data_IF_249787010698
#
_entry.id   IF_249787010698
#
_cell.length_a   1.000
_cell.length_b   1.000
_cell.length_c   1.000
_cell.angle_alpha   90.00
_cell.angle_beta   90.00
_cell.angle_gamma   90.00
#
_symmetry.space_group_name_H-M   'P 1'
#
loop_
_entity.id
_entity.type
_entity.pdbx_description
1 polymer ?
#
# COMPACT_ATOMS: atom_id res chain seq x y z
N UNK A 1 -14.79 15.03 -47.78
CA UNK A 1 -13.89 15.11 -46.65
C UNK A 1 -14.60 14.10 -45.16
N UNK A 2 -13.66 13.22 -45.56
CA UNK A 2 -13.62 11.89 -44.27
C UNK A 2 -14.13 12.36 -43.33
N UNK A 3 -15.28 12.68 -41.85
CA UNK A 3 -15.07 12.51 -40.68
C UNK A 3 -14.41 11.17 -40.08
N UNK A 4 -13.49 11.01 -40.10
CA UNK A 4 -12.81 9.85 -39.18
C UNK A 4 -13.29 10.12 -38.12
N UNK A 5 -14.41 8.53 -38.08
CA UNK A 5 -15.32 8.72 -36.29
C UNK A 5 -13.86 8.05 -35.70
N UNK A 6 -13.47 9.13 -34.52
CA UNK A 6 -12.91 8.93 -33.60
C UNK A 6 -13.55 7.94 -32.68
N UNK A 7 -13.16 6.70 -32.06
CA UNK A 7 -13.86 5.88 -31.10
C UNK A 7 -13.74 7.13 -30.00
N UNK A 8 -15.33 7.12 -29.56
CA UNK A 8 -15.26 7.52 -28.03
C UNK A 8 -15.07 7.05 -27.38
N UNK A 9 -13.56 7.52 -26.25
CA UNK A 9 -12.81 7.00 -25.33
C UNK A 9 -13.83 7.41 -24.37
N UNK A 10 -14.73 6.03 -23.85
CA UNK A 10 -15.19 6.54 -22.39
C UNK A 10 -14.15 6.57 -21.18
N UNK A 11 -14.84 6.54 -20.38
CA UNK A 11 -14.25 6.59 -19.15
C UNK A 11 -13.57 5.46 -18.63
N UNK A 12 -12.32 5.12 -18.28
CA UNK A 12 -11.71 4.40 -17.65
C UNK A 12 -10.20 4.92 -16.97
N UNK A 13 -10.38 4.11 -16.17
CA UNK A 13 -9.08 3.94 -14.79
C UNK A 13 -7.89 4.52 -15.61
N UNK A 14 -6.91 4.92 -14.52
CA UNK A 14 -5.62 4.98 -15.20
C UNK A 14 -5.09 3.60 -15.50
N UNK A 15 -4.13 3.68 -15.80
CA UNK A 15 -3.55 2.46 -16.00
C UNK A 15 -2.37 2.08 -15.11
N UNK A 16 -2.10 1.31 -15.16
CA UNK A 16 -0.99 0.93 -13.87
C UNK A 16 0.03 -0.30 -14.34
N UNK A 17 1.16 -0.59 -13.74
CA UNK A 17 1.56 -2.15 -14.45
C UNK A 17 0.83 -3.40 -13.40
N UNK A 18 1.20 -4.16 -14.24
CA UNK A 18 0.80 -5.58 -13.57
C UNK A 18 1.37 -6.22 -12.08
N UNK A 19 2.34 -5.45 -11.98
CA UNK A 19 2.80 -6.22 -10.33
C UNK A 19 2.26 -5.46 -9.31
N UNK A 20 1.29 -4.29 -9.71
CA UNK A 20 0.72 -3.06 -8.67
C UNK A 20 -0.94 -3.29 -9.02
N UNK A 21 -1.65 -2.72 -7.36
CA UNK A 21 -2.92 -2.76 -7.54
C UNK A 21 -3.21 -1.20 -7.37
N UNK A 22 -4.19 -0.25 -8.00
CA UNK A 22 -4.71 0.77 -7.81
C UNK A 22 -5.55 0.97 -6.79
N UNK A 23 -5.10 1.94 -5.43
CA UNK A 23 -6.22 2.05 -4.93
C UNK A 23 -6.29 3.14 -3.97
N UNK A 24 -7.30 4.03 -3.99
CA UNK A 24 -8.39 5.40 -3.69
C UNK A 24 -7.38 6.00 -2.70
N UNK A 25 -6.87 7.20 -2.27
CA UNK A 25 -5.92 7.36 -1.32
C UNK A 25 -7.12 7.30 0.02
N UNK A 26 -8.11 8.32 0.01
CA UNK A 26 -9.32 8.39 0.80
C UNK A 26 -10.00 6.89 1.45
N UNK A 27 -9.71 5.94 0.56
CA UNK A 27 -9.99 4.46 1.12
C UNK A 27 -8.66 3.31 1.83
N UNK A 28 -7.74 4.00 1.43
CA UNK A 28 -6.89 3.18 2.24
C UNK A 28 -5.81 4.23 3.21
N UNK A 29 -6.51 5.18 3.14
CA UNK A 29 -6.31 6.17 4.68
C UNK A 29 -8.00 6.17 5.65
N UNK A 30 -8.56 5.17 5.63
CA UNK A 30 -9.47 5.12 6.60
C UNK A 30 -9.99 3.79 7.15
N UNK A 31 -11.07 3.48 7.43
CA UNK A 31 -11.45 2.33 8.35
C UNK A 31 -12.16 1.17 7.72
N UNK A 32 -12.30 2.41 5.93
CA UNK A 32 -13.66 1.40 5.20
C UNK A 32 -13.28 -0.34 4.56
N UNK A 33 -12.65 -0.16 4.56
CA UNK A 33 -11.61 -1.80 4.88
C UNK A 33 -10.89 -1.85 6.60
N UNK A 34 -11.68 -2.73 7.19
CA UNK A 34 -11.18 -3.17 8.23
C UNK A 34 -9.75 -3.60 8.60
N UNK A 35 -9.03 -3.32 8.88
CA UNK A 35 -7.55 -4.01 9.72
C UNK A 35 -8.15 -5.17 10.71
N UNK A 36 -9.25 -5.91 10.59
CA UNK A 36 -9.61 -7.09 11.12
C UNK A 36 -10.22 -8.25 11.09
N UNK A 37 -10.20 -9.56 11.69
CA UNK A 37 -10.16 -10.72 10.66
C UNK A 37 -11.83 -10.80 10.56
N UNK A 38 -12.39 -11.59 9.53
CA UNK A 38 -14.09 -11.64 9.11
C UNK A 38 -14.54 -11.91 10.40
N UNK A 39 -14.05 -13.19 11.33
CA UNK A 39 -15.20 -13.08 12.59
C UNK A 39 -15.23 -12.09 13.54
N UNK A 40 -14.96 -10.82 13.30
CA UNK A 40 -14.63 -9.92 14.01
C UNK A 40 -16.18 -8.40 13.32
N UNK A 41 -16.73 -9.02 11.77
CA UNK A 41 -17.14 -7.77 11.22
C UNK A 41 -18.45 -7.64 11.73
N UNK A 42 -19.26 -6.54 11.22
CA UNK A 42 -20.51 -6.10 11.90
C UNK A 42 -21.17 -5.25 10.67
N UNK A 43 -22.48 -5.36 10.92
CA UNK A 43 -23.18 -4.61 10.26
C UNK A 43 -23.04 -3.21 10.61
N UNK A 44 -23.10 -2.53 9.63
CA UNK A 44 -23.06 -0.84 10.03
C UNK A 44 -23.98 -0.05 9.36
N UNK A 45 -24.76 0.97 9.84
CA UNK A 45 -25.54 1.63 9.37
C UNK A 45 -27.16 1.38 10.02
N UNK A 46 -28.17 1.92 9.79
CA UNK A 46 -29.55 1.05 10.18
C UNK A 46 -30.81 1.61 8.50
N UNK A 47 -31.51 0.98 8.28
CA UNK A 47 -32.40 1.02 7.35
C UNK A 47 -33.72 1.08 8.25
N UNK A 48 -34.43 2.82 8.19
CA UNK A 48 -35.17 2.84 9.09
C UNK A 48 -36.46 2.88 8.37
N UNK A 49 -36.44 3.40 6.89
CA UNK A 49 -37.65 3.27 6.57
C UNK A 49 -37.41 2.53 4.90
N UNK A 50 -38.12 1.73 4.07
CA UNK A 50 -38.06 0.97 2.94
C UNK A 50 -37.39 1.60 1.57
N UNK A 51 -38.44 3.13 1.78
CA UNK A 51 -37.93 4.00 0.57
C UNK A 51 -36.83 5.24 0.65
N UNK A 52 -36.23 4.78 1.67
CA UNK A 52 -35.33 5.88 1.75
C UNK A 52 -33.52 5.03 1.86
N UNK A 53 -32.49 5.62 1.84
CA UNK A 53 -31.50 5.92 1.47
C UNK A 53 -30.86 5.14 3.15
N UNK A 54 -30.29 3.67 3.44
CA UNK A 54 -30.01 3.83 4.52
C UNK A 54 -29.14 4.71 5.07
N UNK A 55 -29.44 4.89 6.83
CA UNK A 55 -28.51 5.59 7.43
C UNK A 55 -27.01 5.08 7.68
N UNK A 56 -26.21 5.81 6.88
CA UNK A 56 -24.75 5.12 7.42
C UNK A 56 -23.81 5.65 8.25
N UNK A 57 -23.29 5.02 8.95
CA UNK A 57 -22.22 5.43 10.44
C UNK A 57 -21.22 6.07 9.56
N UNK A 58 -20.78 7.34 10.24
CA UNK A 58 -19.09 7.32 10.54
C UNK A 58 -18.03 6.52 9.96
N UNK A 59 -17.32 6.45 9.46
CA UNK A 59 -16.12 5.85 9.32
C UNK A 59 -15.17 6.60 9.57
N UNK A 60 -13.99 5.80 10.40
CA UNK A 60 -12.93 6.85 10.85
C UNK A 60 -11.94 6.82 9.19
N UNK A 61 -11.45 8.32 8.92
CA UNK A 61 -10.58 8.43 7.86
C UNK A 61 -9.62 9.89 8.45
N UNK A 62 -8.49 9.64 7.58
CA UNK A 62 -7.59 10.87 7.93
C UNK A 62 -8.00 11.85 7.32
N UNK A 63 -7.59 13.20 8.34
CA UNK A 63 -8.58 14.64 8.02
C UNK A 63 -8.54 15.03 6.73
N UNK A 64 -9.42 15.42 6.15
CA UNK A 64 -9.72 15.93 4.67
C UNK A 64 -10.64 14.75 3.94
N UNK A 65 -10.98 13.83 4.47
CA UNK A 65 -11.76 12.78 4.34
C UNK A 65 -12.97 12.73 5.15
N UNK A 66 -14.39 12.25 4.47
CA UNK A 66 -15.60 11.98 5.18
C UNK A 66 -15.77 10.87 4.39
N UNK A 67 -16.35 9.55 5.58
CA UNK A 67 -16.94 8.97 4.77
C UNK A 67 -18.38 8.38 6.21
N UNK A 68 -19.38 8.09 5.22
CA UNK A 68 -20.77 7.44 5.56
C UNK A 68 -21.06 6.01 5.06
N UNK A 69 -20.97 4.66 5.61
CA UNK A 69 -21.47 3.72 5.30
C UNK A 69 -22.17 2.59 5.95
N UNK A 70 -23.31 2.25 4.90
CA UNK A 70 -24.18 1.61 5.89
C UNK A 70 -23.94 -0.12 4.87
N UNK A 71 -24.20 -0.91 5.67
CA UNK A 71 -23.76 -2.37 4.99
C UNK A 71 -23.18 -3.36 6.08
N UNK A 72 -22.50 -4.21 5.43
CA UNK A 72 -22.07 -4.87 6.06
C UNK A 72 -20.41 -4.79 6.20
N UNK A 73 -19.90 -4.41 6.82
CA UNK A 73 -18.54 -4.15 7.19
C UNK A 73 -17.42 -4.49 6.26
N UNK A 74 -16.73 -4.04 5.67
CA UNK A 74 -15.51 -4.58 4.76
C UNK A 74 -14.37 -4.81 5.20
N UNK A 75 -13.78 -5.97 5.22
CA UNK A 75 -12.20 -6.26 5.90
C UNK A 75 -11.38 -6.42 4.67
N UNK A 76 -10.28 -6.36 4.76
CA UNK A 76 -8.78 -6.73 3.98
C UNK A 76 -9.04 -7.66 3.03
N UNK A 77 -9.67 -9.11 3.24
CA UNK A 77 -10.34 -9.65 2.37
C UNK A 77 -11.16 -9.04 1.03
N UNK A 78 -12.25 -8.40 1.64
CA UNK A 78 -13.30 -7.33 0.57
C UNK A 78 -11.97 -6.55 0.30
N UNK A 79 -10.92 -5.75 0.49
CA UNK A 79 -9.93 -4.85 -0.61
C UNK A 79 -9.27 -5.83 -1.08
N UNK A 80 -8.95 -7.03 -1.08
CA UNK A 80 -8.04 -7.82 -2.03
C UNK A 80 -8.72 -7.81 -3.01
N UNK A 81 -9.77 -8.64 -2.73
CA UNK A 81 -11.27 -8.48 -4.11
C UNK A 81 -11.57 -7.02 -5.12
N UNK A 82 -11.57 -6.02 -4.41
CA UNK A 82 -11.84 -4.93 -4.55
C UNK A 82 -10.67 -4.22 -5.77
N UNK A 83 -9.37 -4.51 -5.08
CA UNK A 83 -8.37 -4.15 -5.65
C UNK A 83 -8.18 -4.74 -6.74
N UNK A 84 -8.00 -6.30 -6.74
CA UNK A 84 -7.81 -7.29 -7.80
C UNK A 84 -9.04 -7.06 -9.09
N UNK A 85 -10.46 -6.54 -8.64
CA UNK A 85 -11.81 -6.36 -9.53
C UNK A 85 -11.27 -5.21 -10.59
N UNK A 86 -10.55 -3.89 -9.64
CA UNK A 86 -10.30 -2.98 -10.64
C UNK A 86 -8.83 -3.19 -11.22
N UNK A 87 -8.22 -3.71 -11.02
CA UNK A 87 -6.67 -4.12 -11.58
C UNK A 87 -7.34 -5.06 -12.90
N UNK A 88 -8.31 -5.49 -12.54
CA UNK A 88 -8.53 -6.76 -14.21
C UNK A 88 -9.31 -5.57 -15.18
N UNK A 89 -10.39 -4.13 -14.31
CA UNK A 89 -10.97 -3.48 -15.30
C UNK A 89 -10.26 -2.69 -15.67
N UNK A 90 -9.08 -1.78 -15.06
CA UNK A 90 -8.78 -0.88 -15.67
C UNK A 90 -8.01 -1.14 -17.22
N UNK A 91 -8.33 -2.07 -18.04
CA UNK A 91 -7.85 -2.11 -19.51
C UNK A 91 -9.43 -1.80 -20.22
N UNK A 92 -10.73 -1.85 -19.54
CA UNK A 92 -11.75 -1.79 -20.28
C UNK A 92 -12.35 -0.45 -19.74
N UNK A 93 -13.63 -0.27 -20.49
CA UNK A 93 -14.18 1.20 -20.50
C UNK A 93 -15.22 0.65 -19.19
N UNK A 94 -14.81 1.71 -18.12
CA UNK A 94 -15.98 1.88 -17.61
C UNK A 94 -17.47 1.69 -17.51
N UNK A 95 -18.42 1.33 -17.02
CA UNK A 95 -19.77 0.92 -16.85
C UNK A 95 -20.15 -0.24 -18.37
N UNK A 96 -19.19 -1.00 -18.45
CA UNK A 96 -18.77 -2.55 -19.40
C UNK A 96 -18.31 -3.70 -18.35
N UNK A 97 -18.46 -4.81 -18.94
CA UNK A 97 -18.63 -6.03 -17.86
C UNK A 97 -16.57 -6.52 -18.39
N UNK A 98 -16.40 -6.12 -17.14
CA UNK A 98 -15.09 -6.46 -17.08
C UNK A 98 -15.28 -7.97 -16.94
N UNK A 99 -14.80 -9.30 -17.03
CA UNK A 99 -14.65 -10.28 -17.76
C UNK A 99 -13.29 -11.83 -17.04
N UNK A 100 -13.68 -12.37 -16.37
CA UNK A 100 -12.39 -13.17 -16.06
C UNK A 100 -12.94 -14.73 -15.11
N UNK A 101 -11.76 -15.41 -15.50
CA UNK A 101 -12.01 -16.94 -14.84
C UNK A 101 -11.43 -16.68 -13.13
N UNK A 102 -13.06 -17.29 -12.48
CA UNK A 102 -12.87 -17.34 -11.20
C UNK A 102 -11.42 -18.05 -10.34
N UNK A 103 -10.70 -18.91 -11.21
CA UNK A 103 -9.89 -19.63 -10.83
C UNK A 103 -8.11 -18.71 -11.03
N UNK A 104 -8.84 -17.66 -11.84
CA UNK A 104 -6.97 -16.88 -11.73
C UNK A 104 -7.33 -15.17 -10.73
N UNK A 105 -8.65 -15.44 -10.99
CA UNK A 105 -8.92 -14.37 -9.84
C UNK A 105 -8.37 -15.10 -8.21
N UNK A 106 -8.88 -16.11 -7.84
CA UNK A 106 -8.13 -16.30 -6.45
C UNK A 106 -6.93 -16.67 -6.01
N UNK A 107 -6.08 -17.12 -7.64
CA UNK A 107 -5.03 -17.20 -7.57
C UNK A 107 -4.52 -15.90 -7.48
N UNK A 108 -4.76 -14.68 -8.01
CA UNK A 108 -4.01 -13.46 -8.21
C UNK A 108 -4.18 -12.79 -6.88
N UNK A 109 -5.48 -13.24 -5.63
CA UNK A 109 -5.57 -13.00 -4.45
C UNK A 109 -4.96 -13.99 -3.00
N UNK A 110 -4.11 -14.85 -3.83
CA UNK A 110 -3.13 -15.42 -2.90
C UNK A 110 -4.55 -17.12 -2.08
N UNK A 111 -5.54 -17.11 -3.19
CA UNK A 111 -6.11 -18.28 -2.84
C UNK A 111 -5.88 -19.27 -3.73
N UNK A 112 -6.72 -20.41 -3.44
CA UNK A 112 -6.74 -22.15 -3.97
C UNK A 112 -8.32 -21.94 -4.37
N UNK A 113 -8.12 -22.83 -5.34
CA UNK A 113 -9.56 -22.99 -6.11
C UNK A 113 -10.52 -24.31 -5.62
N UNK A 114 -10.82 -24.17 -4.29
CA UNK A 114 -12.00 -24.49 -3.57
C UNK A 114 -13.07 -23.72 -3.94
N UNK A 115 -13.94 -24.42 -3.84
CA UNK A 115 -15.75 -24.11 -2.93
C UNK A 115 -16.12 -23.09 -2.46
N UNK A 116 -15.01 -23.37 -1.32
CA UNK A 116 -15.66 -22.49 0.23
C UNK A 116 -14.88 -20.81 -0.58
N UNK A 117 -13.71 -20.86 -1.35
CA UNK A 117 -12.92 -19.70 -1.48
C UNK A 117 -13.81 -19.14 -2.82
N UNK A 118 -14.30 -19.68 -3.57
CA UNK A 118 -15.24 -19.39 -4.41
C UNK A 118 -16.39 -18.45 -3.99
N UNK A 119 -16.85 -19.21 -3.14
CA UNK A 119 -18.20 -18.71 -2.13
C UNK A 119 -17.93 -17.50 -1.13
N UNK A 120 -16.80 -17.63 -0.63
CA UNK A 120 -16.03 -15.79 -0.32
C UNK A 120 -15.89 -15.06 -1.55
N UNK A 121 -15.62 -15.37 -2.57
CA UNK A 121 -15.54 -14.33 -3.69
C UNK A 121 -17.02 -13.65 -3.97
N UNK A 122 -17.87 -14.34 -3.80
CA UNK A 122 -19.02 -14.17 -4.11
C UNK A 122 -19.57 -13.44 -3.28
N UNK A 123 -19.36 -13.93 -2.13
CA UNK A 123 -20.07 -13.09 -0.66
C UNK A 123 -19.52 -11.82 -0.60
N UNK A 124 -18.39 -11.59 -1.17
CA UNK A 124 -17.47 -10.29 -1.14
C UNK A 124 -17.55 -9.10 -2.13
N UNK A 125 -18.17 -9.91 -3.68
CA UNK A 125 -18.68 -8.92 -4.85
C UNK A 125 -19.86 -8.67 -3.89
N UNK A 126 -20.80 -9.47 -3.48
CA UNK A 126 -22.14 -8.74 -2.93
C UNK A 126 -22.30 -7.87 -1.93
N UNK A 127 -20.99 -8.05 -1.06
CA UNK A 127 -20.89 -6.93 0.17
C UNK A 127 -20.30 -5.96 -0.71
N UNK A 128 -19.76 -6.08 -1.57
CA UNK A 128 -18.81 -4.50 -2.31
C UNK A 128 -20.04 -3.79 -3.30
N UNK A 129 -21.05 -5.01 -3.86
CA UNK A 129 -22.41 -4.01 -4.58
C UNK A 129 -23.11 -3.55 -3.59
N UNK A 130 -23.79 -4.42 -2.34
CA UNK A 130 -24.80 -4.14 -1.72
C UNK A 130 -24.61 -2.86 -0.79
N UNK A 131 -23.25 -2.05 -0.31
CA UNK A 131 -22.66 -1.51 0.58
C UNK A 131 -22.80 -0.23 0.17
N UNK A 132 -23.42 0.75 0.65
CA UNK A 132 -23.85 2.09 0.55
C UNK A 132 -23.00 2.96 1.09
N UNK A 133 -21.98 4.08 0.25
CA UNK A 133 -20.86 4.89 0.48
C UNK A 133 -20.97 6.31 0.24
N UNK A 134 -21.32 6.88 1.11
CA UNK A 134 -20.79 8.34 0.97
C UNK A 134 -19.50 8.56 1.39
N UNK A 135 -18.51 8.97 -0.26
CA UNK A 135 -16.99 9.31 0.58
C UNK A 135 -16.95 10.79 0.35
N UNK A 136 -16.96 11.65 0.74
CA UNK A 136 -16.32 13.38 0.47
C UNK A 136 -14.92 13.77 0.86
N UNK A 137 -13.79 13.99 -0.20
CA UNK A 137 -13.05 14.09 -0.05
C UNK A 137 -12.69 15.72 -1.18
N UNK A 138 -11.13 15.82 -0.45
CA UNK A 138 -10.78 17.45 -1.26
C UNK A 138 -9.34 17.15 -2.17
N UNK A 139 -9.71 17.82 -3.41
CA UNK A 139 -8.69 17.60 -4.51
C UNK A 139 -8.22 19.43 -4.66
N UNK A 140 -7.30 19.99 -4.58
CA UNK A 140 -6.81 20.99 -5.42
C UNK A 140 -7.99 22.62 -4.91
N UNK A 141 -8.54 22.33 -3.49
CA UNK A 141 -9.39 23.06 -3.14
C UNK A 141 -10.89 22.90 -3.75
N UNK A 142 -10.89 21.74 -4.16
CA UNK A 142 -12.64 21.69 -4.27
C UNK A 142 -12.99 20.02 -4.45
N UNK A 143 -13.85 20.20 -3.25
CA UNK A 143 -15.01 19.05 -2.39
C UNK A 143 -15.15 18.67 -3.28
N UNK A 144 -15.29 17.01 -3.35
CA UNK A 144 -15.73 16.21 -4.50
C UNK A 144 -16.63 14.89 -3.42
N UNK A 145 -17.64 14.74 -3.95
CA UNK A 145 -18.52 13.84 -2.85
C UNK A 145 -18.56 12.48 -3.48
N UNK A 146 -18.47 10.66 -3.68
CA UNK A 146 -18.65 9.76 -4.23
C UNK A 146 -20.14 9.22 -3.90
N UNK A 147 -21.14 9.12 -4.18
CA UNK A 147 -22.10 8.34 -3.94
C UNK A 147 -22.06 6.81 -4.23
N UNK A 148 -23.00 5.98 -4.30
CA UNK A 148 -23.05 4.41 -4.44
C UNK A 148 -22.32 3.29 -3.97
N UNK A 149 -22.68 2.50 -4.58
CA UNK A 149 -22.00 1.34 -4.08
C UNK A 149 -20.19 0.53 -4.76
N UNK A 150 -19.05 0.65 -4.51
CA UNK A 150 -17.90 0.08 -5.22
C UNK A 150 -17.94 -0.75 -5.98
N UNK A 151 -18.77 -1.75 -6.73
CA UNK A 151 -19.39 -2.63 -7.27
C UNK A 151 -20.40 -2.14 -7.83
N UNK A 152 -20.85 -1.86 -9.37
CA UNK A 152 -22.01 -1.79 -9.54
C UNK A 152 -23.28 -3.35 -9.51
N UNK A 153 -22.33 -3.72 -10.14
CA UNK A 153 -23.00 -5.38 -10.50
C UNK A 153 -21.84 -6.21 -10.71
N UNK A 154 -22.35 -7.53 -10.43
CA UNK A 154 -21.66 -8.74 -10.55
C UNK A 154 -22.42 -10.05 -11.42
N UNK A 155 -21.78 -10.78 -12.25
CA UNK A 155 -23.04 -12.08 -12.57
C UNK A 155 -21.66 -12.98 -12.29
N UNK A 156 -22.25 -14.16 -12.08
CA UNK A 156 -21.45 -15.43 -12.04
C UNK A 156 -21.97 -16.39 -12.77
N UNK A 157 -21.01 -17.11 -13.74
CA UNK A 157 -21.70 -18.53 -14.56
C UNK A 157 -21.08 -19.24 -14.01
N UNK A 158 -21.79 -20.38 -13.60
CA UNK A 158 -21.53 -21.21 -12.43
C UNK A 158 -20.78 -22.79 -13.52
N UNK A 159 -20.67 -23.34 -14.61
CA UNK A 159 -20.63 -24.13 -14.98
C UNK A 159 -19.75 -23.68 -15.00
N UNK A 160 -18.42 -23.14 -15.90
CA UNK A 160 -17.25 -22.60 -16.24
C UNK A 160 -16.54 -21.95 -15.09
N UNK A 161 -17.18 -21.51 -14.16
CA UNK A 161 -17.07 -20.25 -12.93
C UNK A 161 -16.09 -18.99 -13.91
N UNK A 162 -17.25 -18.27 -14.64
CA UNK A 162 -16.56 -17.07 -15.14
C UNK A 162 -17.29 -16.14 -14.63
N UNK A 163 -16.60 -15.15 -13.93
CA UNK A 163 -17.54 -14.00 -13.59
C UNK A 163 -17.26 -12.53 -14.48
N UNK A 164 -18.28 -11.69 -14.64
CA UNK A 164 -18.17 -10.49 -14.94
C UNK A 164 -19.06 -9.53 -14.17
N UNK A 165 -17.80 -8.44 -14.02
CA UNK A 165 -17.70 -7.76 -12.90
C UNK A 165 -18.02 -5.80 -13.51
N UNK A 166 -19.23 -5.19 -13.41
CA UNK A 166 -18.95 -3.53 -13.80
C UNK A 166 -19.14 -2.80 -12.67
N UNK A 167 -18.39 -1.52 -12.88
CA UNK A 167 -18.02 -0.62 -12.02
C UNK A 167 -18.75 0.67 -12.79
N UNK A 168 -19.54 1.18 -11.92
CA UNK A 168 -20.02 2.73 -12.46
C UNK A 168 -19.11 3.61 -12.79
N UNK A 169 -19.27 4.27 -14.02
CA UNK A 169 -18.14 5.30 -14.55
C UNK A 169 -17.75 6.43 -13.37
N UNK A 170 -18.87 6.54 -12.17
CA UNK A 170 -18.29 7.48 -11.17
C UNK A 170 -17.02 7.23 -10.16
N UNK A 171 -16.44 6.16 -10.43
CA UNK A 171 -15.51 5.59 -9.62
C UNK A 171 -14.42 6.38 -10.13
N UNK A 172 -14.28 6.51 -11.32
CA UNK A 172 -12.96 7.03 -12.04
C UNK A 172 -12.46 8.88 -10.93
N UNK A 173 -13.40 9.75 -10.37
CA UNK A 173 -13.23 10.46 -9.63
C UNK A 173 -12.95 9.94 -8.55
N UNK A 174 -12.46 8.88 -7.94
CA UNK A 174 -11.58 8.50 -6.80
C UNK A 174 -10.04 8.18 -7.46
N UNK A 175 -9.96 8.04 -8.57
CA UNK A 175 -8.66 8.20 -9.58
C UNK A 175 -8.02 9.12 -10.02
N UNK A 176 -8.48 10.32 -9.62
CA UNK A 176 -7.75 11.50 -10.18
C UNK A 176 -6.84 11.72 -9.52
N UNK A 177 -5.57 12.83 -10.57
CA UNK A 177 -4.06 12.18 -10.52
C UNK A 177 -3.95 12.82 -8.75
N UNK A 178 -3.11 12.36 -8.34
CA UNK A 178 -2.44 12.08 -6.73
C UNK A 178 -3.78 12.09 -5.39
N UNK A 179 -4.39 11.78 -6.23
CA UNK A 179 -5.71 10.42 -5.56
C UNK A 179 -5.66 9.56 -5.26
N UNK A 180 -4.76 8.70 -5.63
CA UNK A 180 -4.66 6.76 -5.55
C UNK A 180 -3.61 6.30 -5.77
N UNK A 181 -2.87 5.47 -4.69
CA UNK A 181 -1.82 4.89 -4.86
C UNK A 181 -1.95 3.51 -5.52
N UNK A 182 -0.47 3.30 -6.34
CA UNK A 182 -0.11 1.95 -6.83
C UNK A 182 0.46 1.41 -5.62
N UNK A 183 0.29 0.50 -5.24
CA UNK A 183 0.35 -0.72 -4.17
C UNK A 183 0.95 -2.22 -4.97
N UNK A 184 1.99 -2.19 -4.12
CA UNK A 184 3.10 -3.41 -4.43
C UNK A 184 2.35 -4.71 -4.32
N UNK A 185 2.20 -5.42 -5.26
CA UNK A 185 0.83 -6.82 -4.77
C UNK A 185 1.28 -7.81 -4.01
N UNK A 186 2.71 -8.07 -4.39
CA UNK A 186 3.31 -9.34 -3.68
C UNK A 186 4.48 -8.76 -2.38
N UNK A 187 3.68 -7.60 -2.11
CA UNK A 187 4.16 -7.54 -0.61
C UNK A 187 3.06 -7.71 0.39
N UNK A 188 1.75 -7.01 -0.53
CA UNK A 188 0.37 -7.22 0.10
C UNK A 188 -0.13 -8.54 0.43
N UNK A 189 -0.01 -9.39 -0.21
CA UNK A 189 0.18 -11.27 -0.27
C UNK A 189 0.81 -11.77 0.75
N UNK A 190 2.11 -11.16 0.44
CA UNK A 190 2.80 -11.77 1.39
C UNK A 190 2.28 -11.15 3.11
N UNK A 191 1.87 -10.73 3.13
CA UNK A 191 0.83 -10.07 4.36
C UNK A 191 -0.69 -11.39 4.39
N UNK A 192 -1.06 -11.59 3.86
CA UNK A 192 -1.90 -12.63 3.70
C UNK A 192 -2.59 -13.37 4.96
N UNK A 193 -3.63 -13.20 5.71
CA UNK A 193 -4.06 -13.71 6.82
C UNK A 193 -3.91 -13.05 7.49
N UNK A 194 -3.24 -11.38 7.92
CA UNK A 194 -3.04 -10.45 8.96
C UNK A 194 -3.37 -9.22 8.24
N UNK A 195 -4.87 -9.05 8.98
CA UNK A 195 -5.52 -7.90 8.75
C UNK A 195 -4.94 -6.52 9.16
N UNK A 196 -4.51 -6.42 10.12
CA UNK A 196 -4.23 -5.49 10.31
C UNK A 196 -2.53 -5.07 9.63
N UNK A 197 -1.74 -5.55 9.26
CA UNK A 197 -0.82 -5.89 8.59
C UNK A 197 -0.96 -5.64 7.06
N UNK A 198 -1.62 -5.91 6.57
CA UNK A 198 -2.30 -5.85 5.26
C UNK A 198 -3.08 -4.27 5.18
N UNK A 199 -3.93 -3.57 6.22
CA UNK A 199 -3.84 -2.29 6.28
C UNK A 199 -2.76 -1.55 6.89
N UNK A 200 -2.10 -1.96 7.30
CA UNK A 200 -0.63 -0.80 7.94
C UNK A 200 -0.08 -0.96 6.23
N UNK A 201 0.19 -2.18 5.58
CA UNK A 201 1.12 -1.58 3.99
C UNK A 201 -0.26 -0.48 3.06
N UNK A 202 -1.26 -0.58 3.43
CA UNK A 202 -2.27 0.32 2.54
C UNK A 202 -2.05 1.84 3.08
N UNK A 203 -1.59 2.23 4.36
CA UNK A 203 -2.40 3.28 4.80
C UNK A 203 -0.65 3.61 4.50
N UNK A 204 0.66 3.21 4.90
CA UNK A 204 1.43 3.62 4.54
C UNK A 204 2.05 3.68 3.06
N UNK A 205 1.74 3.44 2.53
CA UNK A 205 2.09 2.87 0.68
C UNK A 205 1.50 4.08 0.06
N UNK A 206 0.60 4.99 0.99
CA UNK A 206 -0.20 6.18 0.18
C UNK A 206 0.84 7.47 0.53
N UNK A 207 2.09 7.20 1.51
CA UNK A 207 2.98 8.68 2.24
C UNK A 207 3.73 8.10 1.43
N UNK A 208 4.86 9.27 0.71
CA UNK A 208 5.96 9.34 0.19
C UNK A 208 7.07 9.20 1.16
N UNK A 209 7.10 10.13 2.39
CA UNK A 209 7.60 10.27 3.50
C UNK A 209 6.53 10.17 4.70
N UNK A 210 5.98 8.72 5.11
CA UNK A 210 5.12 9.12 6.56
C UNK A 210 6.08 9.62 7.83
N UNK A 211 4.42 10.40 8.60
CA UNK A 211 5.11 11.32 9.26
C UNK A 211 4.99 10.51 10.47
N UNK A 212 5.83 10.38 11.83
CA UNK A 212 5.22 9.77 12.71
C UNK A 212 4.06 9.80 13.03
N UNK A 213 3.07 9.01 13.93
CA UNK A 213 2.12 7.91 13.67
C UNK A 213 1.33 7.83 14.98
N UNK A 214 0.86 8.41 15.97
CA UNK A 214 0.38 7.61 17.46
C UNK A 214 -0.36 5.94 17.20
N UNK A 215 0.06 5.73 17.83
CA UNK A 215 -0.60 4.02 18.22
C UNK A 215 -2.24 4.54 18.33
N UNK A 216 -2.69 5.27 18.65
CA UNK A 216 -4.10 5.58 18.80
C UNK A 216 -4.76 5.99 17.33
N UNK A 217 -3.73 6.93 16.91
CA UNK A 217 -4.45 7.23 15.35
C UNK A 217 -4.48 5.97 14.59
N UNK A 218 -3.71 5.24 14.58
CA UNK A 218 -3.44 3.74 13.83
C UNK A 218 -4.62 2.62 14.19
N UNK A 219 -5.04 2.99 15.87
CA UNK A 219 -6.19 2.17 15.75
C UNK A 219 -7.70 2.32 15.27
N UNK A 220 -8.27 3.72 15.63
CA UNK A 220 -8.65 4.60 15.08
C UNK A 220 -8.65 4.38 13.57
N UNK A 221 -8.10 4.63 12.61
CA UNK A 221 -8.11 4.74 11.13
C UNK A 221 -7.83 2.94 10.59
N UNK A 222 -7.57 2.20 11.51
CA UNK A 222 -7.43 0.81 11.10
C UNK A 222 -9.07 0.04 11.13
N UNK A 223 -9.77 0.76 12.07
CA UNK A 223 -11.45 0.30 12.67
C UNK A 223 -10.80 -0.88 13.27
N UNK A 224 -9.97 -0.54 14.17
CA UNK A 224 -9.63 -1.67 15.32
C UNK A 224 -10.78 -1.94 16.35
N UNK A 225 -11.78 -3.61 16.83
CA UNK A 225 -12.92 -3.10 17.76
C UNK A 225 -12.03 -3.30 19.10
N UNK A 226 -10.72 -3.31 19.28
CA UNK A 226 -9.76 -3.50 20.41
C UNK A 226 -10.35 -1.84 21.30
N UNK A 227 -10.76 -2.24 22.54
CA UNK A 227 -10.89 -1.36 23.41
C UNK A 227 -10.04 -0.41 24.26
N UNK A 228 -8.94 -1.31 24.23
CA UNK A 228 -8.13 -0.63 25.47
C UNK A 228 -6.58 -0.81 24.52
N UNK A 229 -5.99 0.70 24.66
CA UNK A 229 -5.21 1.11 23.34
C UNK A 229 -3.14 0.18 23.73
N UNK A 230 -3.57 0.01 25.45
CA UNK A 230 -2.79 -1.12 25.91
C UNK A 230 -2.74 -2.18 24.80
N UNK A 231 -3.87 -3.07 24.27
CA UNK A 231 -3.97 -4.38 23.79
C UNK A 231 -3.63 -4.23 22.68
N UNK A 232 -4.09 -3.08 21.67
CA UNK A 232 -3.92 -2.68 20.35
C UNK A 232 -2.27 -2.46 19.97
N UNK A 233 -1.82 -2.30 21.10
CA UNK A 233 -0.14 -1.90 20.97
C UNK A 233 0.23 -3.37 20.88
N UNK A 234 -0.36 -4.29 21.65
CA UNK A 234 0.16 -5.93 21.28
C UNK A 234 -0.15 -6.41 20.20
N UNK A 235 -1.56 -6.15 19.26
CA UNK A 235 -1.68 -6.39 18.05
C UNK A 235 -1.12 -5.66 17.29
N UNK A 236 -0.59 -4.17 17.48
CA UNK A 236 -0.06 -3.73 16.35
C UNK A 236 1.83 -3.93 16.32
N UNK A 237 2.43 -4.48 17.35
CA UNK A 237 3.70 -4.55 17.64
C UNK A 237 3.63 -6.33 16.99
N UNK A 238 2.44 -7.37 16.69
CA UNK A 238 2.82 -8.40 16.25
C UNK A 238 3.00 -8.00 14.55
N UNK A 239 1.79 -6.77 13.99
CA UNK A 239 1.96 -6.64 12.76
C UNK A 239 2.97 -6.22 12.40
N UNK A 240 3.44 -5.56 13.19
CA UNK A 240 4.72 -5.17 12.60
C UNK A 240 6.10 -5.94 12.37
N UNK A 241 5.87 -6.99 13.45
CA UNK A 241 7.04 -8.26 13.33
C UNK A 241 7.08 -8.84 12.29
N UNK A 242 5.40 -9.06 11.88
CA UNK A 242 5.04 -9.96 10.09
C UNK A 242 5.72 -9.04 8.98
N UNK A 243 5.63 -7.78 9.46
CA UNK A 243 5.69 -6.36 8.49
C UNK A 243 7.11 -6.70 8.02
N UNK A 244 7.90 -6.24 8.94
CA UNK A 244 9.77 -6.59 9.16
C UNK A 244 10.06 -8.10 8.48
N UNK A 245 9.23 -9.24 8.36
CA UNK A 245 9.42 -9.92 8.27
C UNK A 245 9.51 -10.89 6.97
N UNK A 246 8.30 -9.80 6.50
CA UNK A 246 7.65 -10.43 5.24
C UNK A 246 8.38 -9.19 4.20
N UNK A 247 8.43 -8.46 4.25
CA UNK A 247 8.75 -7.02 3.56
C UNK A 247 9.48 -6.26 3.86
N UNK A 248 10.36 -6.43 5.19
CA UNK A 248 11.25 -6.01 5.29
C UNK A 248 10.96 -4.39 6.16
N UNK A 249 10.29 -3.90 6.08
CA UNK A 249 9.50 -2.63 6.37
C UNK A 249 10.01 -2.33 8.37
N UNK A 250 10.76 -1.67 8.49
CA UNK A 250 11.00 -1.80 10.10
C UNK A 250 10.36 -0.44 10.99
N UNK A 251 10.44 -0.44 11.95
CA UNK A 251 9.27 0.02 12.91
C UNK A 251 9.71 0.64 14.04
N UNK A 252 10.36 1.50 14.65
CA UNK A 252 10.84 2.17 15.77
C UNK A 252 9.66 2.70 16.42
N UNK A 253 9.44 3.13 17.95
CA UNK A 253 8.94 3.73 18.81
C UNK A 253 9.89 5.31 19.41
N UNK A 254 8.89 6.37 19.12
CA UNK A 254 9.59 7.21 19.91
C UNK A 254 8.03 7.79 21.09
N UNK A 255 8.39 7.46 21.93
CA UNK A 255 7.07 7.33 22.94
C UNK A 255 5.92 6.82 22.41
N UNK A 256 4.78 7.41 22.26
CA UNK A 256 3.99 6.70 21.36
C UNK A 256 3.62 6.67 19.93
N UNK A 257 5.29 7.13 19.69
CA UNK A 257 4.79 7.62 17.76
C UNK A 257 5.64 6.43 17.56
N UNK A 258 4.71 6.15 16.59
CA UNK A 258 5.16 5.04 15.09
C UNK A 258 6.09 6.02 13.92
N UNK A 259 7.29 5.34 13.92
CA UNK A 259 8.29 5.92 13.27
C UNK A 259 8.90 4.38 12.02
N UNK A 260 7.89 4.71 10.40
CA UNK A 260 8.18 3.83 10.32
C UNK A 260 9.71 3.98 8.59
N UNK A 261 10.61 3.00 8.93
CA UNK A 261 11.99 3.09 8.14
C UNK A 261 11.66 2.02 6.62
N UNK A 262 11.84 2.52 5.57
CA UNK A 262 11.14 1.27 4.03
C UNK A 262 12.76 1.00 4.27
N UNK A 263 12.73 0.09 2.93
CA UNK A 263 13.84 -0.47 2.41
C UNK A 263 13.83 0.76 1.11
N UNK A 264 14.93 1.37 0.65
CA UNK A 264 15.04 2.08 -0.26
C UNK A 264 14.26 1.27 -1.74
N UNK A 265 12.80 2.23 -2.29
CA UNK A 265 12.64 1.56 -3.37
C UNK A 265 13.89 1.36 -4.67
N UNK A 266 13.34 0.44 -5.62
CA UNK A 266 14.81 0.34 -6.72
C UNK A 266 15.05 1.77 -7.47
N UNK A 267 13.95 2.57 -7.51
CA UNK A 267 14.48 4.22 -8.48
C UNK A 267 15.55 4.75 -6.96
N UNK A 268 15.24 5.00 -5.54
CA UNK A 268 15.74 5.44 -4.86
C UNK A 268 17.02 4.71 -4.22
N UNK A 269 16.76 3.52 -4.53
CA UNK A 269 18.10 2.09 -4.42
C UNK A 269 19.42 2.96 -5.55
N UNK A 270 19.00 2.87 -6.75
CA UNK A 270 19.78 3.51 -8.05
C UNK A 270 20.24 5.52 -7.71
N UNK A 271 19.28 5.85 -7.09
CA UNK A 271 19.82 6.94 -6.87
C UNK A 271 20.81 7.06 -6.17
N UNK A 272 20.71 6.68 -4.59
CA UNK A 272 21.25 6.33 -3.57
C UNK A 272 22.82 5.58 -3.93
N UNK A 273 23.16 4.56 -4.91
CA UNK A 273 24.03 4.06 -5.20
C UNK A 273 24.99 4.78 -6.00
N UNK A 274 23.94 5.58 -7.03
CA UNK A 274 24.71 6.68 -7.79
C UNK A 274 25.55 7.98 -7.07
N UNK A 275 24.97 8.04 -5.73
CA UNK A 275 25.44 8.83 -4.66
C UNK A 275 26.64 8.51 -3.85
N UNK A 276 26.41 7.64 -3.65
CA UNK A 276 27.88 6.47 -2.90
C UNK A 276 29.02 6.52 -4.07
N UNK A 277 28.42 6.23 -5.07
CA UNK A 277 29.46 5.92 -6.16
C UNK A 277 30.03 7.86 -6.40
N UNK A 278 29.29 8.37 -7.07
CA UNK A 278 29.79 10.10 -6.72
C UNK A 278 30.46 10.17 -5.35
N UNK A 279 30.32 9.90 -4.20
CA UNK A 279 30.97 10.18 -2.99
C UNK A 279 32.38 9.38 -2.99
N UNK A 280 32.42 8.69 -3.22
CA UNK A 280 33.24 7.52 -3.33
C UNK A 280 34.59 7.78 -4.35
N UNK A 281 34.17 8.52 -5.70
CA UNK A 281 35.09 8.98 -6.42
C UNK A 281 35.73 10.91 -6.18
N UNK A 282 34.66 11.44 -5.11
CA UNK A 282 34.90 12.59 -4.83
C UNK A 282 36.45 12.01 -3.60
N UNK A 283 36.00 11.04 -2.87
CA UNK A 283 37.23 10.91 -1.89
C UNK A 283 38.33 10.26 -2.40
N UNK A 284 38.14 9.30 -3.83
CA UNK A 284 39.50 9.10 -4.49
C UNK A 284 40.39 10.22 -4.89
N UNK A 285 39.41 10.84 -5.26
CA UNK A 285 40.18 12.05 -5.88
C UNK A 285 40.83 13.02 -4.95
N UNK A 286 40.41 13.30 -3.84
CA UNK A 286 41.30 13.46 -2.54
C UNK A 286 42.06 13.23 -2.35
N UNK A 287 41.75 11.81 -1.79
CA UNK A 287 43.26 10.63 -1.61
C UNK A 287 44.29 11.09 -2.85
N UNK A 288 43.76 11.31 -4.20
CA UNK A 288 45.26 11.01 -5.25
C UNK A 288 45.70 12.57 -5.25
N UNK A 289 45.26 13.20 -5.15
CA UNK A 289 45.94 15.21 -4.83
C UNK A 289 47.13 15.24 -3.65
N UNK A 290 46.98 14.05 -2.57
CA UNK A 290 47.81 14.17 -1.56
C UNK A 290 49.09 13.18 -1.64
N UNK A 291 48.97 13.00 -3.07
CA UNK A 291 50.73 12.25 -3.97
C UNK A 291 51.41 13.00 -4.52
N UNK A 292 51.73 13.97 -4.40
CA UNK A 292 52.76 14.65 -5.20
C UNK A 292 53.73 15.65 -3.93
N UNK A 293 54.47 14.76 -3.60
CA UNK A 293 55.46 14.97 -2.39
C UNK A 293 56.11 14.01 -2.44
N UNK A 294 57.34 13.73 -3.47
CA UNK A 294 58.52 12.97 -3.26
C UNK A 294 59.31 13.58 -2.33
N UNK A 295 59.21 12.54 -0.99
CA UNK A 295 60.77 12.77 -0.22
C UNK A 295 61.21 11.32 -0.42
N UNK A 296 62.40 11.66 -0.55
CA UNK A 296 63.39 10.16 -0.84
C UNK A 296 63.19 9.67 0.52
N UNK A 297 63.07 8.07 0.65
CA UNK A 297 63.08 6.96 1.45
C UNK A 297 64.39 7.05 2.59
N UNK A 298 65.38 7.72 2.11
CA UNK A 298 66.29 8.21 2.99
C UNK A 298 66.39 9.19 4.18
N UNK A 299 65.09 9.93 4.34
CA UNK A 299 65.11 10.44 5.25
C UNK A 299 64.60 10.31 6.74
N UNK A 300 63.52 9.51 6.54
CA UNK A 300 63.23 8.71 7.61
C UNK A 300 63.51 8.14 8.87
N UNK A 301 64.72 8.12 9.08
CA UNK A 301 65.59 7.15 10.07
C UNK A 301 66.63 8.00 11.09
N UNK A 302 65.97 8.69 11.39
CA UNK A 302 67.56 8.64 12.96
C UNK A 302 67.20 8.23 13.28
N UNK A 303 68.25 6.84 13.80
CA UNK A 303 68.76 6.66 15.09
C UNK A 303 67.60 4.55 14.64
N UNK A 304 68.15 3.63 14.19
CA UNK A 304 68.36 2.75 14.71
C UNK A 304 69.43 1.41 13.49
N UNK A 305 70.27 2.08 13.77
CA UNK A 305 71.47 1.48 13.25
C UNK A 305 72.86 2.12 14.07
N UNK A 306 73.10 2.41 15.20
CA UNK A 306 74.46 2.49 15.70
C UNK A 306 74.88 1.52 17.22
N UNK A 307 74.30 0.20 16.99
CA UNK A 307 74.49 -0.69 17.61
C UNK A 307 75.27 -1.76 17.42
N UNK A 308 75.33 -1.53 16.25
CA UNK A 308 76.48 -2.64 15.77
C UNK A 308 77.58 -2.73 14.82
N UNK A 309 78.34 -1.29 15.56
CA UNK A 309 79.66 -1.13 15.04
C UNK A 309 80.80 -1.12 15.96
N UNK A 310 80.37 -0.99 17.32
CA UNK A 310 80.89 -0.98 18.37
C UNK A 310 80.93 -2.70 19.11
N UNK A 311 81.51 -3.47 18.92
CA UNK A 311 82.31 -4.66 19.83
C UNK A 311 82.56 -5.59 18.54
N UNK A 312 83.96 -5.11 17.81
CA UNK A 312 85.07 -6.12 17.31
C UNK A 312 85.86 -4.97 16.25
N UNK A 313 87.16 -5.49 16.78
CA UNK A 313 88.30 -4.29 16.54
C UNK A 313 88.97 -3.32 17.86
N UNK A 314 89.40 -3.50 18.48
CA UNK A 314 90.83 -4.30 18.70
C UNK A 314 90.84 -4.32 20.70
N UNK A 315 91.69 -5.44 20.81
CA UNK A 315 92.61 -5.53 22.08
C UNK A 315 91.75 -5.71 23.84
#
# INVERSE_FOLDING_TARGET
>A
MTIENRPSRGPQLPLWPERVRGGPNAILRSALFAGIASKKRQILGTQTRPEKKPEGVTIAAQDGIKIKYSGVQFNQYDADVFFEALHRARRDLLDTECRFTGAEFLKSIGRSRNNLNYEDLDESLDRLRRGSLDLEFEVSGRRYIFSGSLVASYVRETTTKLYKVTFAKEIQTLFMPATWTQIEWDERMALMGKPLAQWLHSYFSTHAQPFPVSAAYLQEKSGSPTKLLKHFKVELKRAFAAMETAIGWEFSWDGDLVILKRPPSEAQGRHLARKAAKRQAQLAASNGQRGGGMVAVSDLLPGLLKDLKRKNRRQ
#
